data_IF_837196397845
#
_entry.id   IF_837196397845
#
_cell.length_a   1.000
_cell.length_b   1.000
_cell.length_c   1.000
_cell.angle_alpha   90.00
_cell.angle_beta   90.00
_cell.angle_gamma   90.00
#
_symmetry.space_group_name_H-M   'P 1'
#
loop_
_entity.id
_entity.type
_entity.pdbx_description
1 polymer ?
#
# COMPACT_ATOMS: atom_id res chain seq x y z
N UNK A 1 -1.34 20.45 44.16
CA UNK A 1 -1.67 20.22 42.49
C UNK A 1 -2.34 18.71 42.67
N UNK A 2 -3.35 18.63 42.09
CA UNK A 2 -4.57 18.03 42.07
C UNK A 2 -5.92 18.61 40.85
N UNK A 3 -5.60 19.05 39.54
CA UNK A 3 -6.71 19.04 38.71
C UNK A 3 -5.93 19.35 37.32
N UNK A 4 -5.39 18.71 36.79
CA UNK A 4 -4.96 19.03 35.35
C UNK A 4 -5.23 17.17 34.78
N UNK A 5 -5.58 16.08 35.09
CA UNK A 5 -5.37 14.69 34.33
C UNK A 5 -6.79 14.69 34.06
N UNK A 6 -7.80 15.27 33.98
CA UNK A 6 -9.19 14.26 33.72
C UNK A 6 -9.51 15.15 32.11
N UNK A 7 -8.62 15.81 31.64
CA UNK A 7 -9.64 16.97 30.88
C UNK A 7 -8.18 16.39 28.86
N UNK A 8 -7.03 15.86 29.67
CA UNK A 8 -6.44 14.94 28.30
C UNK A 8 -6.74 13.60 28.13
N UNK A 9 -7.85 12.82 28.86
CA UNK A 9 -8.12 11.92 28.20
C UNK A 9 -9.66 12.05 27.89
N UNK A 10 -10.48 13.34 28.13
CA UNK A 10 -11.59 13.14 27.28
C UNK A 10 -11.55 13.47 25.74
N UNK A 11 -10.23 14.21 25.22
CA UNK A 11 -10.09 14.85 23.96
C UNK A 11 -9.28 13.89 23.05
N UNK A 12 -9.00 12.64 23.92
CA UNK A 12 -8.75 11.47 23.03
C UNK A 12 -9.70 10.32 22.59
N UNK A 13 -11.10 10.88 22.86
CA UNK A 13 -12.08 9.66 22.92
C UNK A 13 -13.16 10.00 21.42
N UNK A 14 -12.63 11.40 21.07
CA UNK A 14 -13.86 11.80 20.17
C UNK A 14 -13.73 11.71 18.69
N UNK A 15 -11.89 10.72 18.24
CA UNK A 15 -11.41 11.37 17.13
C UNK A 15 -10.93 9.94 16.78
N UNK A 16 -11.54 8.79 17.53
CA UNK A 16 -10.37 7.37 17.45
C UNK A 16 -11.13 6.14 16.84
N UNK A 17 -12.00 6.63 16.10
CA UNK A 17 -12.48 5.32 15.44
C UNK A 17 -11.37 4.36 13.87
N UNK A 18 -10.66 5.76 13.73
CA UNK A 18 -9.75 5.45 12.38
C UNK A 18 -8.25 4.99 13.30
N UNK A 19 -8.00 5.54 14.19
CA UNK A 19 -6.62 5.54 15.34
C UNK A 19 -6.36 4.58 15.71
N UNK A 20 -7.70 3.99 16.12
CA UNK A 20 -7.82 2.87 17.25
C UNK A 20 -7.27 0.78 16.74
N UNK A 21 -7.81 0.77 15.10
CA UNK A 21 -7.77 -0.08 14.54
C UNK A 21 -5.91 -0.26 14.01
N UNK A 22 -5.46 0.79 13.73
CA UNK A 22 -3.94 0.93 13.76
C UNK A 22 -2.94 0.57 14.69
N UNK A 23 -3.49 0.86 16.02
CA UNK A 23 -3.04 0.73 16.92
C UNK A 23 -3.28 -0.47 18.23
N UNK A 24 -4.48 -1.31 17.83
CA UNK A 24 -4.57 -2.77 19.02
C UNK A 24 -4.68 -3.94 18.11
N UNK A 25 -3.85 -3.57 16.75
CA UNK A 25 -3.93 -5.00 16.05
C UNK A 25 -5.99 -5.22 15.59
N UNK A 26 -5.64 -6.45 14.97
CA UNK A 26 -6.89 -7.22 14.13
C UNK A 26 -7.66 -7.65 15.75
N UNK A 27 -9.23 -7.02 15.21
CA UNK A 27 -10.34 -7.13 16.55
C UNK A 27 -10.79 -8.60 16.54
N UNK A 28 -11.10 -9.77 17.33
CA UNK A 28 -12.00 -10.46 16.86
C UNK A 28 -13.54 -9.94 16.40
N UNK A 29 -13.95 -10.44 15.49
CA UNK A 29 -15.16 -10.60 14.76
C UNK A 29 -16.11 -11.26 15.44
N UNK A 30 -17.02 -11.65 15.46
CA UNK A 30 -18.36 -11.70 16.16
C UNK A 30 -19.66 -11.59 15.83
N UNK A 31 -20.80 -12.32 15.62
CA UNK A 31 -21.62 -12.08 14.87
C UNK A 31 -22.23 -10.72 14.56
N UNK A 32 -22.53 -9.61 15.71
CA UNK A 32 -23.01 -8.74 15.94
C UNK A 32 -22.27 -7.70 14.90
N UNK A 33 -20.53 -7.84 15.21
CA UNK A 33 -19.76 -7.45 13.81
C UNK A 33 -20.08 -7.49 12.25
N UNK A 34 -20.34 -8.91 12.17
CA UNK A 34 -20.73 -8.89 10.82
C UNK A 34 -21.78 -8.53 9.87
N UNK A 35 -22.97 -8.50 11.25
CA UNK A 35 -24.19 -7.80 10.49
C UNK A 35 -24.13 -6.59 10.38
N UNK A 36 -23.08 -5.54 11.37
CA UNK A 36 -22.75 -4.57 11.49
C UNK A 36 -22.32 -4.03 9.88
N UNK A 37 -21.48 -4.87 9.31
CA UNK A 37 -20.20 -4.48 8.48
C UNK A 37 -21.41 -4.88 7.04
N UNK A 38 -22.55 -6.17 7.39
CA UNK A 38 -23.20 -6.29 5.99
C UNK A 38 -24.55 -4.81 6.27
N UNK A 39 -25.09 -4.70 7.56
CA UNK A 39 -25.77 -2.90 7.46
C UNK A 39 -24.74 -1.91 6.52
N UNK A 40 -23.52 -1.75 6.55
CA UNK A 40 -22.89 -0.86 6.66
C UNK A 40 -22.49 -0.59 4.43
N UNK A 41 -22.44 -1.85 4.05
CA UNK A 41 -22.55 -2.20 2.91
C UNK A 41 -23.57 -1.87 1.92
N UNK A 42 -24.68 -2.02 2.97
CA UNK A 42 -26.30 -1.54 2.05
C UNK A 42 -26.33 -0.22 2.81
N UNK A 43 -25.73 0.47 3.04
CA UNK A 43 -25.69 1.68 3.15
C UNK A 43 -26.59 2.41 4.55
N UNK A 44 -26.32 1.43 5.95
CA UNK A 44 -26.48 2.09 7.28
C UNK A 44 -27.70 1.02 8.04
N UNK A 45 -28.13 -0.06 7.01
CA UNK A 45 -29.22 -0.72 7.58
C UNK A 45 -28.95 -2.10 6.74
N UNK A 46 -29.35 -3.44 7.26
CA UNK A 46 -28.79 -4.36 7.04
C UNK A 46 -30.07 -5.00 5.93
N UNK A 47 -29.92 -5.39 4.95
CA UNK A 47 -30.46 -5.63 3.76
C UNK A 47 -32.07 -6.59 4.16
N UNK A 48 -33.15 -6.22 3.71
CA UNK A 48 -34.36 -6.87 4.06
C UNK A 48 -34.53 -8.25 4.41
N UNK A 49 -34.77 -8.45 4.79
CA UNK A 49 -35.10 -10.60 4.91
C UNK A 49 -35.89 -10.64 3.65
N UNK A 50 -35.55 -11.80 3.20
CA UNK A 50 -36.74 -12.12 1.72
C UNK A 50 -36.88 -14.06 2.58
N UNK A 51 -37.57 -14.47 1.90
CA UNK A 51 -37.90 -16.00 1.44
C UNK A 51 -37.55 -16.41 0.22
N UNK A 52 -37.31 -15.54 -0.93
CA UNK A 52 -37.40 -15.60 -2.38
C UNK A 52 -35.58 -15.90 -2.47
N UNK A 53 -34.81 -16.73 -2.55
CA UNK A 53 -33.28 -17.27 -2.71
C UNK A 53 -33.23 -16.25 -3.99
N UNK A 54 -33.51 -16.53 -5.00
CA UNK A 54 -33.43 -15.45 -6.19
C UNK A 54 -33.49 -14.13 -5.73
N UNK A 55 -34.01 -13.67 -4.93
CA UNK A 55 -33.71 -11.92 -4.43
C UNK A 55 -32.61 -12.05 -3.01
N UNK A 56 -31.94 -12.61 -2.54
CA UNK A 56 -31.68 -12.88 -2.01
C UNK A 56 -29.90 -12.18 -1.78
N UNK A 57 -28.88 -11.79 -1.24
CA UNK A 57 -27.42 -11.64 -1.42
C UNK A 57 -26.96 -12.44 -0.43
N UNK A 58 -25.45 -12.95 -0.80
CA UNK A 58 -24.47 -13.37 0.34
C UNK A 58 -23.41 -12.25 0.33
N UNK A 59 -23.44 -12.02 1.81
CA UNK A 59 -22.40 -11.07 2.10
C UNK A 59 -21.13 -11.97 2.63
N UNK A 60 -19.81 -11.99 2.14
CA UNK A 60 -18.73 -12.65 3.01
C UNK A 60 -17.52 -11.73 3.45
N UNK A 61 -17.51 -11.80 4.47
CA UNK A 61 -16.31 -10.86 5.16
C UNK A 61 -15.21 -12.43 6.23
N UNK A 62 -14.46 -11.89 6.92
CA UNK A 62 -13.40 -12.23 7.42
C UNK A 62 -12.99 -11.68 9.13
N UNK A 63 -12.58 -12.52 9.87
CA UNK A 63 -12.32 -12.13 11.52
C UNK A 63 -10.11 -12.19 11.25
N UNK A 64 -9.82 -11.20 10.86
CA UNK A 64 -8.32 -11.14 10.98
C UNK A 64 -7.78 -11.54 12.08
N UNK A 65 -8.38 -11.36 13.57
CA UNK A 65 -7.43 -12.39 14.30
C UNK A 65 -7.72 -13.52 14.36
N UNK A 66 -8.92 -14.03 14.07
CA UNK A 66 -8.86 -15.58 14.30
C UNK A 66 -8.64 -16.18 12.64
N UNK A 67 -8.08 -15.84 11.61
CA UNK A 67 -8.07 -15.94 10.07
C UNK A 67 -9.17 -16.84 9.63
N UNK A 68 -10.52 -16.31 10.20
CA UNK A 68 -11.61 -16.98 9.81
C UNK A 68 -12.71 -16.31 8.93
N UNK A 69 -13.07 -16.91 7.79
CA UNK A 69 -14.08 -16.50 6.48
C UNK A 69 -15.62 -17.03 7.22
N UNK A 70 -16.19 -15.69 7.27
CA UNK A 70 -17.73 -15.90 7.56
C UNK A 70 -18.91 -15.62 6.22
N UNK A 71 -19.78 -16.21 5.94
CA UNK A 71 -20.86 -15.65 5.18
C UNK A 71 -22.00 -15.45 5.78
N UNK A 72 -22.73 -14.66 5.41
CA UNK A 72 -24.39 -14.17 5.93
C UNK A 72 -25.21 -13.69 5.00
N UNK A 73 -26.23 -14.32 5.06
CA UNK A 73 -27.34 -13.51 3.28
C UNK A 73 -28.65 -13.29 4.19
N UNK A 74 -28.79 -12.14 3.74
CA UNK A 74 -30.57 -11.92 3.96
C UNK A 74 -31.96 -12.63 3.59
N UNK A 75 -31.45 -13.99 3.31
CA UNK A 75 -32.50 -15.76 3.06
C UNK A 75 -32.82 -15.49 4.14
N UNK A 76 -34.60 -15.98 4.48
CA UNK A 76 -34.89 -16.27 6.13
C UNK A 76 -36.36 -17.39 5.22
N UNK A 77 -36.15 -18.66 5.50
CA UNK A 77 -37.41 -19.25 5.44
C UNK A 77 -38.70 -18.75 6.14
N UNK A 78 -38.42 -18.33 7.53
CA UNK A 78 -39.39 -17.98 8.01
C UNK A 78 -39.37 -16.29 8.79
N UNK A 79 -39.52 -15.21 7.96
CA UNK A 79 -39.19 -14.18 8.46
C UNK A 79 -39.89 -13.57 9.63
N UNK A 80 -40.18 -14.38 10.32
CA UNK A 80 -40.93 -13.97 11.97
C UNK A 80 -39.75 -14.27 12.68
N UNK A 81 -38.69 -15.10 12.39
CA UNK A 81 -37.10 -14.61 12.98
C UNK A 81 -36.54 -13.53 12.33
N UNK A 82 -35.95 -12.58 12.60
CA UNK A 82 -35.03 -11.50 12.69
C UNK A 82 -33.95 -11.91 12.81
N UNK A 83 -33.41 -12.96 12.99
CA UNK A 83 -32.04 -13.29 12.55
C UNK A 83 -31.40 -13.59 11.42
N UNK A 84 -30.10 -13.09 10.92
CA UNK A 84 -29.70 -13.81 9.83
C UNK A 84 -28.87 -14.90 9.93
N UNK A 85 -28.62 -15.67 8.60
CA UNK A 85 -27.88 -16.89 8.92
C UNK A 85 -26.37 -16.61 8.75
N UNK A 86 -25.83 -16.94 9.42
CA UNK A 86 -24.25 -17.03 9.63
C UNK A 86 -23.65 -18.07 9.35
N UNK A 87 -22.61 -18.13 8.90
CA UNK A 87 -21.97 -20.09 7.93
C UNK A 87 -20.63 -19.18 8.26
N UNK A 88 -20.05 -20.11 9.16
CA UNK A 88 -18.33 -19.91 9.13
C UNK A 88 -17.87 -20.91 7.72
N UNK A 89 -16.98 -20.44 6.82
CA UNK A 89 -16.58 -20.73 6.16
C UNK A 89 -14.98 -22.22 6.11
N UNK A 90 -15.15 -23.10 6.25
CA UNK A 90 -14.37 -24.17 6.73
C UNK A 90 -12.73 -24.61 5.88
N UNK A 91 -12.75 -23.93 4.49
CA UNK A 91 -12.04 -24.10 3.29
C UNK A 91 -11.55 -22.87 2.71
N UNK A 92 -11.83 -21.80 3.27
CA UNK A 92 -10.82 -20.21 3.20
C UNK A 92 -11.31 -20.40 1.48
N UNK A 93 -12.18 -21.09 0.95
CA UNK A 93 -12.59 -20.84 -0.27
C UNK A 93 -13.91 -20.88 -0.48
N UNK A 94 -14.58 -20.04 -1.32
CA UNK A 94 -15.93 -19.46 -1.74
C UNK A 94 -16.59 -21.10 -2.73
N UNK A 95 -16.33 -21.91 -1.42
CA UNK A 95 -17.28 -23.25 -2.95
C UNK A 95 -18.88 -23.25 -2.46
N UNK A 96 -19.52 -23.00 -3.82
CA UNK A 96 -20.62 -23.11 -3.62
C UNK A 96 -21.77 -24.09 -2.52
N UNK A 97 -21.48 -25.36 -2.95
CA UNK A 97 -22.00 -26.67 -2.14
C UNK A 97 -21.83 -25.85 -0.16
N UNK A 98 -20.66 -25.14 -0.22
CA UNK A 98 -20.49 -24.98 1.37
C UNK A 98 -21.91 -23.46 1.43
N UNK A 99 -21.90 -22.44 0.61
CA UNK A 99 -22.63 -21.54 0.63
C UNK A 99 -24.41 -21.79 0.80
N UNK A 100 -24.57 -22.60 -0.03
CA UNK A 100 -25.61 -23.44 0.36
C UNK A 100 -26.32 -23.83 1.54
N UNK A 101 -25.77 -23.94 2.38
CA UNK A 101 -26.40 -23.98 4.03
C UNK A 101 -26.87 -22.74 3.97
N UNK A 102 -26.58 -21.72 3.98
CA UNK A 102 -26.86 -20.18 4.20
C UNK A 102 -28.55 -20.02 3.70
N UNK A 103 -28.58 -21.16 2.70
CA UNK A 103 -30.42 -21.18 2.13
C UNK A 103 -31.15 -22.30 2.38
N UNK A 104 -30.48 -22.77 4.17
CA UNK A 104 -31.21 -23.96 4.32
C UNK A 104 -32.83 -24.34 4.52
N UNK A 105 -33.35 -25.42 3.71
CA UNK A 105 -35.34 -25.06 3.56
C UNK A 105 -35.55 -24.40 2.03
N UNK A 106 -34.63 -23.86 1.55
CA UNK A 106 -34.81 -23.06 -0.22
C UNK A 106 -34.81 -23.75 -0.94
N UNK A 107 -36.00 -23.84 -2.31
CA UNK A 107 -36.22 -24.82 -2.98
C UNK A 107 -34.96 -24.82 -3.87
N UNK A 108 -34.40 -26.11 -4.79
CA UNK A 108 -33.89 -26.17 -5.57
C UNK A 108 -33.28 -25.49 -6.95
N UNK A 109 -34.25 -24.29 -7.12
CA UNK A 109 -34.81 -24.10 -8.25
C UNK A 109 -33.38 -22.82 -8.66
N UNK A 110 -32.53 -22.57 -7.98
CA UNK A 110 -31.92 -21.38 -7.99
C UNK A 110 -30.03 -21.86 -7.66
N UNK A 111 -29.28 -21.15 -8.63
CA UNK A 111 -28.08 -21.23 -8.58
C UNK A 111 -27.32 -20.61 -7.44
N UNK A 112 -26.51 -20.72 -6.30
CA UNK A 112 -25.61 -20.04 -5.45
C UNK A 112 -24.86 -19.37 -6.07
N UNK A 113 -23.64 -19.47 -7.24
CA UNK A 113 -22.98 -18.55 -7.79
C UNK A 113 -23.46 -17.50 -8.58
N UNK A 114 -24.59 -17.66 -9.52
CA UNK A 114 -25.63 -16.58 -9.79
C UNK A 114 -25.97 -15.77 -8.67
N UNK A 115 -26.19 -15.65 -7.86
CA UNK A 115 -26.55 -14.71 -6.80
C UNK A 115 -25.75 -13.80 -6.53
N UNK A 116 -25.77 -12.66 -6.00
CA UNK A 116 -25.23 -11.40 -5.87
C UNK A 116 -24.48 -11.15 -5.04
N UNK A 117 -22.86 -11.64 -4.91
CA UNK A 117 -22.03 -11.56 -3.69
C UNK A 117 -21.15 -10.45 -3.69
N UNK A 118 -21.61 -10.08 -2.39
CA UNK A 118 -20.42 -9.19 -1.62
C UNK A 118 -19.52 -9.16 -0.74
N UNK A 119 -17.92 -9.29 -1.33
CA UNK A 119 -17.36 -9.72 -0.83
C UNK A 119 -16.76 -8.29 0.09
N UNK A 120 -16.18 -8.62 1.38
CA UNK A 120 -15.15 -7.42 1.90
C UNK A 120 -13.72 -7.45 1.76
N UNK A 121 -13.27 -6.33 1.04
CA UNK A 121 -11.82 -6.31 0.75
C UNK A 121 -11.10 -7.19 1.56
N UNK A 122 -11.40 -7.11 3.02
CA UNK A 122 -9.80 -8.09 3.64
C UNK A 122 -9.99 -9.44 3.25
N UNK A 123 -10.93 -10.09 2.78
CA UNK A 123 -11.38 -10.92 2.69
C UNK A 123 -10.13 -12.11 1.44
N UNK A 124 -10.25 -10.87 0.19
CA UNK A 124 -9.19 -10.87 -0.32
C UNK A 124 -7.44 -11.53 -0.25
N UNK A 125 -6.99 -10.77 0.92
CA UNK A 125 -6.08 -11.10 1.61
C UNK A 125 -5.61 -12.24 2.11
N UNK A 126 -6.35 -13.79 2.60
CA UNK A 126 -6.46 -14.80 2.51
C UNK A 126 -6.62 -15.46 1.30
N UNK A 127 -7.65 -15.22 0.49
CA UNK A 127 -7.66 -15.79 -1.00
C UNK A 127 -6.81 -15.30 -1.54
N UNK A 128 -5.40 -16.60 -1.31
CA UNK A 128 -4.19 -16.48 -2.30
C UNK A 128 -4.35 -16.84 -3.94
N UNK A 129 -5.84 -16.76 -4.29
CA UNK A 129 -6.18 -17.02 -6.04
C UNK A 129 -7.55 -16.46 -5.84
N UNK A 130 -7.71 -15.64 -7.08
CA UNK A 130 -8.38 -15.13 -7.40
C UNK A 130 -9.24 -15.22 -8.34
N UNK A 131 -9.29 -16.62 -8.95
CA UNK A 131 -9.56 -17.54 -9.62
C UNK A 131 -11.05 -17.92 -9.73
N UNK A 132 -11.18 -17.77 -8.57
CA UNK A 132 -12.76 -18.39 -7.93
C UNK A 132 -13.90 -17.17 -8.63
N UNK A 133 -13.37 -15.68 -8.58
CA UNK A 133 -14.04 -15.09 -9.23
C UNK A 133 -14.67 -15.77 -10.16
N UNK A 134 -13.94 -16.22 -10.96
CA UNK A 134 -14.94 -16.96 -12.88
C UNK A 134 -15.60 -17.65 -12.38
N UNK A 135 -16.25 -18.26 -11.39
CA UNK A 135 -17.58 -18.99 -10.85
C UNK A 135 -18.38 -17.99 -10.72
N UNK A 136 -18.05 -16.69 -9.66
CA UNK A 136 -19.46 -15.73 -9.20
C UNK A 136 -19.16 -14.45 -10.64
N UNK A 137 -20.26 -14.36 -11.24
CA UNK A 137 -20.14 -12.90 -12.25
C UNK A 137 -20.90 -11.95 -11.48
N UNK A 138 -21.54 -11.97 -10.56
CA UNK A 138 -21.88 -11.02 -9.53
C UNK A 138 -21.76 -10.32 -8.33
N UNK A 139 -20.37 -10.36 -8.59
CA UNK A 139 -19.36 -9.93 -7.38
C UNK A 139 -19.21 -8.68 -7.16
N UNK A 140 -19.22 -8.07 -6.16
CA UNK A 140 -18.70 -6.98 -5.78
C UNK A 140 -18.23 -6.71 -4.27
N UNK A 141 -16.82 -5.94 -4.64
CA UNK A 141 -16.02 -5.87 -3.67
C UNK A 141 -16.69 -4.78 -2.59
N UNK A 142 -16.15 -4.98 -1.27
CA UNK A 142 -17.18 -4.18 -0.24
C UNK A 142 -15.79 -3.64 0.53
N UNK A 143 -15.67 -2.05 0.28
CA UNK A 143 -14.43 -1.73 1.33
C UNK A 143 -15.18 -1.99 2.87
N UNK A 144 -13.82 -1.24 3.75
CA UNK A 144 -14.20 -1.32 4.96
C UNK A 144 -15.07 0.02 5.30
N UNK A 145 -15.42 1.44 4.82
CA UNK A 145 -16.56 2.25 5.23
C UNK A 145 -18.16 1.74 4.32
N UNK A 146 -18.01 0.50 3.92
CA UNK A 146 -19.25 -0.11 2.90
C UNK A 146 -19.63 0.57 1.37
N UNK A 147 -18.13 0.87 0.54
CA UNK A 147 -18.16 1.42 -0.39
C UNK A 147 -18.41 0.23 -0.88
N UNK A 148 -18.97 0.27 -2.33
CA UNK A 148 -19.46 -1.26 -3.36
C UNK A 148 -18.58 -0.56 -4.45
N UNK A 149 -17.82 -1.81 -5.11
CA UNK A 149 -16.88 -1.98 -6.23
C UNK A 149 -17.00 -3.04 -7.11
N UNK A 150 -17.64 -2.94 -8.16
CA UNK A 150 -17.93 -4.04 -9.00
C UNK A 150 -16.50 -5.02 -9.47
N UNK A 151 -16.68 -6.06 -9.60
CA UNK A 151 -15.12 -6.84 -9.91
C UNK A 151 -15.76 -7.25 -11.33
N UNK A 152 -14.58 -7.15 -12.16
CA UNK A 152 -14.26 -7.15 -13.85
C UNK A 152 -12.72 -8.07 -13.74
N UNK A 153 -12.64 -9.08 -14.79
CA UNK A 153 -11.22 -9.34 -14.96
C UNK A 153 -10.86 -9.88 -13.56
N UNK A 154 -10.91 -10.39 -12.55
CA UNK A 154 -10.79 -10.66 -11.07
C UNK A 154 -10.02 -9.61 -10.59
N UNK A 155 -9.93 -8.28 -11.02
CA UNK A 155 -9.94 -6.81 -10.34
C UNK A 155 -11.26 -5.93 -9.79
N UNK A 156 -10.53 -5.44 -8.90
CA UNK A 156 -12.00 -4.29 -8.69
C UNK A 156 -11.91 -3.11 -9.52
N UNK A 157 -12.42 -2.37 -10.18
CA UNK A 157 -13.33 -1.60 -10.49
C UNK A 157 -13.56 0.10 -9.96
N UNK A 158 -12.60 0.51 -9.33
CA UNK A 158 -13.47 1.40 -8.23
C UNK A 158 -13.58 2.83 -9.21
N UNK A 159 -13.16 3.01 -10.26
CA UNK A 159 -13.77 3.70 -11.16
C UNK A 159 -13.58 3.52 -12.77
N UNK A 160 -14.51 3.79 -13.75
CA UNK A 160 -14.78 3.30 -15.36
C UNK A 160 -13.08 3.40 -15.42
N UNK A 161 -12.40 2.26 -15.77
CA UNK A 161 -10.98 2.26 -16.05
C UNK A 161 -9.88 2.15 -15.07
N UNK A 162 -10.24 2.30 -14.03
CA UNK A 162 -9.36 1.89 -13.30
C UNK A 162 -9.47 0.73 -12.48
N UNK A 163 -8.67 -0.28 -12.28
CA UNK A 163 -8.67 -1.17 -11.55
C UNK A 163 -7.40 -1.65 -10.97
N UNK A 164 -7.82 -2.22 -9.65
CA UNK A 164 -6.89 -2.45 -8.83
C UNK A 164 -7.33 -4.36 -8.03
N UNK A 165 -6.26 -4.50 -7.59
CA UNK A 165 -5.97 -5.91 -7.28
C UNK A 165 -7.03 -5.91 -6.42
N UNK A 166 -7.85 -6.98 -6.12
CA UNK A 166 -8.89 -7.10 -5.32
C UNK A 166 -8.35 -7.68 -3.55
N UNK A 167 -6.68 -7.33 -3.14
CA UNK A 167 -5.97 -7.41 -2.26
C UNK A 167 -5.53 -6.04 -1.82
N UNK A 168 -5.74 -4.90 -2.59
CA UNK A 168 -5.38 -3.53 -1.80
C UNK A 168 -6.63 -3.03 -1.36
N UNK A 169 -5.94 -2.67 -0.40
CA UNK A 169 -6.82 -1.95 0.46
C UNK A 169 -7.52 -1.04 0.08
N UNK A 170 -8.66 -0.99 -0.04
CA UNK A 170 -9.73 0.00 -1.21
C UNK A 170 -10.16 1.72 -0.45
N UNK A 171 -10.40 1.62 0.99
CA UNK A 171 -10.01 2.74 1.56
C UNK A 171 -8.81 4.00 1.36
N UNK A 172 -7.80 2.86 1.98
CA UNK A 172 -6.47 3.66 1.88
C UNK A 172 -6.12 4.16 0.45
N UNK A 173 -6.52 3.12 -0.55
CA UNK A 173 -6.37 3.31 -2.08
C UNK A 173 -6.97 4.82 -2.73
N UNK A 174 -8.23 4.60 -1.74
CA UNK A 174 -8.99 5.89 -2.18
C UNK A 174 -8.29 7.15 -1.46
N UNK A 175 -7.62 7.21 -0.46
CA UNK A 175 -6.99 8.70 0.30
C UNK A 175 -5.88 8.63 0.00
N UNK A 176 -4.83 7.41 -0.22
CA UNK A 176 -3.79 7.57 -1.13
C UNK A 176 -3.68 8.31 -2.13
N UNK A 177 -4.36 7.75 -3.59
CA UNK A 177 -4.37 8.03 -5.12
C UNK A 177 -5.18 9.04 -5.07
N UNK A 178 -6.27 9.30 -4.28
CA UNK A 178 -7.20 10.64 -4.65
C UNK A 178 -7.03 11.89 -4.18
N UNK A 179 -6.29 11.45 -2.68
CA UNK A 179 -5.91 12.86 -1.49
C UNK A 179 -5.45 12.96 -1.98
N UNK A 180 -4.11 12.04 -2.34
CA UNK A 180 -2.88 12.91 -1.72
C UNK A 180 -2.44 13.92 -2.69
N UNK A 181 -1.82 14.97 -1.99
CA UNK A 181 -1.25 16.20 -2.53
C UNK A 181 0.03 15.48 -3.46
N UNK A 182 0.10 16.53 -4.67
CA UNK A 182 1.04 16.07 -5.82
C UNK A 182 0.87 17.86 -6.15
N UNK A 183 2.64 18.30 -5.48
CA UNK A 183 2.56 19.40 -5.77
C UNK A 183 4.51 19.60 -6.81
N UNK A 184 4.31 19.60 -7.99
CA UNK A 184 5.59 19.82 -8.77
C UNK A 184 7.06 20.77 -7.86
N UNK A 185 6.02 21.63 -7.69
CA UNK A 185 6.97 22.94 -6.81
C UNK A 185 7.76 22.49 -5.50
N UNK A 186 7.04 21.46 -4.65
CA UNK A 186 7.63 20.61 -3.58
C UNK A 186 8.43 19.70 -3.49
N UNK A 187 8.09 19.60 -5.18
CA UNK A 187 9.70 18.18 -5.18
C UNK A 187 10.85 18.60 -5.84
N UNK A 188 11.74 17.68 -5.90
CA UNK A 188 13.05 17.79 -6.63
C UNK A 188 12.94 16.99 -7.59
N UNK A 189 12.83 17.25 -8.79
CA UNK A 189 13.05 15.87 -9.77
C UNK A 189 14.15 15.80 -10.48
N UNK A 190 14.68 14.51 -10.61
CA UNK A 190 15.92 14.22 -11.31
C UNK A 190 15.21 13.32 -12.72
N UNK A 191 15.79 13.19 -13.81
CA UNK A 191 15.58 12.45 -14.89
C UNK A 191 16.86 11.69 -15.17
N UNK A 192 16.84 10.20 -15.56
CA UNK A 192 17.65 9.65 -15.93
C UNK A 192 17.46 9.05 -17.42
N UNK A 193 16.20 9.77 -17.74
CA UNK A 193 16.00 9.71 -19.48
C UNK A 193 16.82 10.36 -20.67
N UNK A 194 16.93 9.78 -21.71
CA UNK A 194 17.95 10.15 -22.46
C UNK A 194 16.83 10.59 -23.71
N UNK A 195 16.12 11.72 -23.24
CA UNK A 195 15.66 12.29 -24.43
C UNK A 195 14.81 13.81 -23.93
N UNK A 196 15.84 14.59 -24.70
CA UNK A 196 15.54 15.83 -25.07
C UNK A 196 13.92 16.45 -24.69
N UNK A 197 13.13 16.23 -25.61
CA UNK A 197 11.99 16.70 -25.68
C UNK A 197 11.33 16.79 -24.30
N UNK A 198 11.45 15.19 -23.75
CA UNK A 198 10.61 14.97 -22.50
C UNK A 198 11.47 15.42 -21.09
N UNK A 199 12.83 15.92 -21.24
CA UNK A 199 13.50 16.65 -20.60
C UNK A 199 13.33 17.75 -19.87
N UNK A 200 13.23 18.84 -21.25
CA UNK A 200 12.19 20.17 -21.48
C UNK A 200 11.21 20.44 -20.91
N UNK A 201 9.88 19.41 -21.35
CA UNK A 201 8.80 19.59 -20.52
C UNK A 201 8.88 19.08 -19.04
N UNK A 202 9.64 18.33 -18.73
CA UNK A 202 9.75 17.78 -16.80
C UNK A 202 10.45 19.11 -16.53
N UNK A 203 10.98 20.18 -17.16
CA UNK A 203 12.19 21.05 -16.64
C UNK A 203 10.96 22.18 -16.34
N UNK A 204 9.85 22.55 -17.55
CA UNK A 204 8.98 23.46 -17.13
C UNK A 204 7.83 23.33 -16.38
N UNK A 205 7.80 21.93 -16.01
CA UNK A 205 6.65 21.60 -15.04
C UNK A 205 7.60 21.67 -12.82
N UNK A 206 8.54 20.79 -13.37
CA UNK A 206 9.52 21.14 -11.92
C UNK A 206 10.78 22.00 -11.67
N UNK A 207 10.41 22.94 -10.74
CA UNK A 207 11.32 24.10 -10.61
C UNK A 207 12.52 23.79 -10.31
N UNK A 208 12.70 22.59 -9.43
CA UNK A 208 14.32 22.27 -9.21
C UNK A 208 14.76 20.98 -10.21
N UNK A 209 14.49 21.25 -11.24
CA UNK A 209 14.66 19.42 -12.10
C UNK A 209 16.16 19.53 -12.84
N UNK A 210 16.91 18.42 -12.79
CA UNK A 210 18.03 18.32 -13.32
C UNK A 210 18.06 16.38 -14.07
N UNK A 211 18.89 17.18 -15.04
CA UNK A 211 19.32 15.57 -16.07
C UNK A 211 20.19 15.39 -15.78
N UNK A 212 19.99 13.87 -15.11
CA UNK A 212 21.09 13.44 -14.17
C UNK A 212 21.93 12.21 -15.31
N UNK A 213 22.89 11.73 -15.67
CA UNK A 213 23.78 10.54 -16.34
C UNK A 213 24.09 9.29 -15.89
N UNK A 214 24.42 9.83 -14.21
CA UNK A 214 25.24 9.15 -13.50
C UNK A 214 24.71 8.22 -11.94
N UNK A 215 24.98 6.89 -11.30
CA UNK A 215 24.19 6.59 -10.08
C UNK A 215 24.76 7.74 -8.90
N UNK A 216 25.82 8.01 -8.89
CA UNK A 216 26.65 8.83 -8.20
C UNK A 216 26.52 10.65 -7.68
N UNK A 217 25.42 11.04 -9.12
CA UNK A 217 24.84 12.32 -9.05
C UNK A 217 23.36 11.90 -8.38
N UNK A 218 22.83 10.69 -8.65
CA UNK A 218 21.49 10.59 -7.57
C UNK A 218 21.66 10.70 -6.46
N UNK A 219 22.85 10.08 -6.00
CA UNK A 219 22.97 10.30 -4.43
C UNK A 219 23.68 11.43 -3.63
N UNK A 220 24.54 12.04 -5.02
CA UNK A 220 24.96 13.68 -4.37
C UNK A 220 23.60 14.05 -4.13
N UNK A 221 22.11 14.22 -5.18
CA UNK A 221 21.48 15.44 -5.26
C UNK A 221 20.57 14.52 -4.09
N UNK A 222 20.62 13.70 -3.97
CA UNK A 222 19.74 13.08 -2.78
C UNK A 222 20.05 13.86 -1.48
N UNK A 223 21.44 13.27 -1.20
CA UNK A 223 21.98 13.97 0.06
C UNK A 223 21.85 15.83 0.23
N UNK A 224 21.68 16.33 -0.86
CA UNK A 224 22.45 17.36 -0.86
C UNK A 224 21.00 18.46 -1.11
N UNK A 225 19.77 17.70 -1.72
CA UNK A 225 17.97 18.31 -1.74
C UNK A 225 17.73 18.52 -0.52
N UNK A 226 17.11 20.01 -0.50
CA UNK A 226 16.26 20.48 0.79
C UNK A 226 14.65 20.24 0.72
N UNK A 227 14.68 19.52 -0.29
CA UNK A 227 13.10 18.91 -0.41
C UNK A 227 12.68 17.88 -0.01
N UNK A 228 11.44 17.18 0.88
CA UNK A 228 11.34 16.66 1.65
C UNK A 228 10.81 15.25 0.75
N UNK A 229 10.61 15.77 -0.85
CA UNK A 229 10.41 14.84 -1.56
C UNK A 229 11.15 14.68 -2.83
N UNK A 230 11.68 13.76 -3.46
CA UNK A 230 12.17 13.17 -4.78
C UNK A 230 11.66 12.75 -5.66
N UNK A 231 11.55 13.90 -6.43
CA UNK A 231 11.06 12.49 -7.72
C UNK A 231 11.99 12.17 -8.56
N UNK A 232 12.06 10.77 -9.14
CA UNK A 232 13.27 9.96 -9.70
C UNK A 232 11.96 9.65 -11.46
N UNK A 233 12.46 10.54 -12.17
CA UNK A 233 12.22 9.87 -14.04
C UNK A 233 13.05 9.21 -14.22
N UNK A 234 11.93 7.94 -14.97
CA UNK A 234 12.94 7.26 -16.47
C UNK A 234 12.29 5.84 -16.79
N UNK A 235 12.78 5.20 -17.55
CA UNK A 235 12.21 3.98 -17.60
C UNK A 235 12.30 2.81 -16.64
N UNK A 236 11.16 2.97 -16.25
CA UNK A 236 10.87 1.37 -15.34
C UNK A 236 10.50 -0.05 -16.16
N UNK A 237 11.01 -1.03 -15.92
CA UNK A 237 11.21 -2.27 -16.70
C UNK A 237 9.97 -2.73 -16.06
N UNK A 238 9.20 -4.23 -16.59
CA UNK A 238 8.52 -5.22 -15.88
C UNK A 238 8.61 -5.49 -14.32
N UNK A 239 9.77 -6.39 -14.39
CA UNK A 239 10.56 -6.52 -13.03
C UNK A 239 10.86 -5.28 -12.63
N UNK A 240 10.60 -3.59 -12.27
CA UNK A 240 10.40 -3.31 -11.49
C UNK A 240 11.71 -2.20 -10.97
N UNK A 241 12.89 -2.73 -12.21
CA UNK A 241 14.12 -2.03 -12.36
C UNK A 241 14.28 -0.69 -12.83
N UNK A 242 15.04 0.54 -12.29
CA UNK A 242 14.81 1.35 -13.72
C UNK A 242 15.97 1.40 -14.37
N UNK A 243 15.81 1.49 -15.68
CA UNK A 243 16.39 1.29 -16.54
C UNK A 243 17.10 2.88 -17.34
N UNK A 244 18.33 2.83 -17.50
CA UNK A 244 18.58 4.33 -18.49
C UNK A 244 19.27 3.38 -20.08
N UNK A 245 19.04 4.45 -21.05
CA UNK A 245 19.15 4.04 -21.79
C UNK A 245 20.64 5.02 -22.82
N UNK A 246 21.94 4.80 -23.55
CA UNK A 246 22.56 5.78 -24.34
C UNK A 246 21.67 6.40 -25.51
N UNK A 247 22.28 7.14 -26.02
CA UNK A 247 21.43 7.78 -27.42
C UNK A 247 21.29 6.25 -28.45
N UNK A 248 22.78 5.53 -28.39
CA UNK A 248 22.33 4.77 -29.52
C UNK A 248 21.26 3.19 -29.20
N UNK A 249 20.80 3.83 -27.53
CA UNK A 249 19.88 1.96 -27.73
C UNK A 249 20.18 1.58 -26.89
N UNK A 250 21.64 1.86 -26.58
CA UNK A 250 22.64 0.74 -25.60
C UNK A 250 22.11 0.87 -23.77
N UNK A 251 21.78 -0.25 -22.84
CA UNK A 251 21.82 0.09 -21.99
C UNK A 251 22.98 1.06 -21.18
N UNK A 252 22.62 1.84 -20.39
CA UNK A 252 23.76 2.71 -19.49
C UNK A 252 24.03 1.78 -18.34
N UNK A 253 22.71 1.88 -17.76
CA UNK A 253 22.26 1.16 -16.44
C UNK A 253 21.15 0.75 -16.45
N UNK A 254 21.33 -0.60 -15.13
CA UNK A 254 19.49 -0.54 -14.34
C UNK A 254 19.88 -0.79 -12.87
N UNK A 255 18.93 0.05 -12.44
CA UNK A 255 19.44 -0.26 -10.52
C UNK A 255 17.71 -0.89 -10.54
N UNK A 256 18.03 -1.31 -9.27
CA UNK A 256 16.23 -1.79 -8.65
C UNK A 256 15.79 -0.52 -8.26
N UNK A 257 14.16 -0.19 -8.69
CA UNK A 257 13.75 0.58 -7.75
C UNK A 257 14.04 0.38 -5.97
N UNK A 258 13.81 -0.74 -5.83
CA UNK A 258 14.18 -0.77 -4.13
C UNK A 258 15.66 -0.09 -3.98
N UNK A 259 16.07 -0.28 -4.54
CA UNK A 259 17.65 0.77 -4.39
C UNK A 259 17.55 2.11 -3.76
N UNK A 260 16.67 3.05 -4.35
CA UNK A 260 16.13 4.09 -3.93
C UNK A 260 15.40 4.13 -2.31
N UNK A 261 14.96 3.04 -2.01
CA UNK A 261 14.46 2.91 -0.89
C UNK A 261 15.62 3.15 0.65
N UNK A 262 17.00 2.64 0.57
CA UNK A 262 17.57 2.61 1.12
C UNK A 262 17.96 4.19 1.45
N UNK A 263 18.57 5.01 0.34
CA UNK A 263 18.72 5.80 0.31
C UNK A 263 18.21 7.40 0.92
N UNK A 264 16.90 7.07 0.18
CA UNK A 264 15.14 7.72 0.80
C UNK A 264 15.20 7.41 2.01
N UNK A 265 15.12 6.31 3.31
CA UNK A 265 15.07 6.10 4.22
C UNK A 265 15.84 6.67 5.06
N UNK A 266 17.33 6.95 4.94
CA UNK A 266 18.60 7.20 5.55
C UNK A 266 18.32 9.17 6.05
N UNK A 267 18.01 9.68 4.66
CA UNK A 267 17.95 10.97 4.35
C UNK A 267 15.91 11.66 4.95
N UNK A 268 15.12 10.35 5.52
CA UNK A 268 14.15 10.83 5.61
C UNK A 268 13.23 11.35 4.93
N UNK A 269 13.77 11.14 3.21
CA UNK A 269 12.52 11.80 2.28
C UNK A 269 11.98 10.98 1.99
N UNK A 270 10.79 11.42 0.87
CA UNK A 270 9.75 10.21 0.03
C UNK A 270 10.28 10.70 -1.02
N UNK A 271 10.73 9.53 -2.00
CA UNK A 271 10.54 9.41 -3.21
C UNK A 271 9.88 8.74 -3.61
N UNK A 272 9.22 9.42 -5.01
CA UNK A 272 8.12 8.65 -6.46
C UNK A 272 9.08 8.63 -7.49
N UNK A 273 8.95 7.48 -7.67
CA UNK A 273 9.84 6.96 -9.23
C UNK A 273 8.20 7.45 -10.56
N UNK A 274 8.99 8.07 -11.60
CA UNK A 274 7.56 8.21 -12.76
C UNK A 274 8.65 7.71 -14.01
N UNK A 275 7.90 6.24 -13.84
CA UNK A 275 8.42 5.38 -15.42
C UNK A 275 7.83 6.11 -16.53
N UNK A 276 8.37 6.82 -17.65
CA UNK A 276 8.25 7.76 -18.90
C UNK A 276 8.73 6.64 -19.81
N UNK A 277 7.81 5.19 -20.13
CA UNK A 277 8.35 4.24 -20.19
C UNK A 277 8.55 4.17 -22.12
N UNK A 278 7.69 5.41 -22.44
CA UNK A 278 7.72 5.73 -24.27
C UNK A 278 8.82 6.44 -24.37
N UNK A 279 9.82 7.39 -24.00
CA UNK A 279 10.39 8.31 -23.43
C UNK A 279 12.07 7.64 -24.23
N UNK A 280 12.40 6.63 -23.50
CA UNK A 280 13.37 5.42 -24.21
C UNK A 280 12.85 4.44 -25.17
N UNK A 281 12.13 4.49 -25.73
CA UNK A 281 11.36 3.31 -26.48
C UNK A 281 11.99 3.51 -27.54
N UNK A 282 12.84 2.11 -27.83
CA UNK A 282 13.49 1.91 -29.08
C UNK A 282 12.80 1.03 -30.51
N UNK A 283 11.54 1.16 -30.33
CA UNK A 283 10.73 0.75 -31.19
C UNK A 283 9.66 1.50 -32.58
N UNK A 284 10.04 3.14 -31.98
CA UNK A 284 10.03 4.58 -32.82
C UNK A 284 8.36 4.40 -33.03
N UNK A 285 7.75 3.67 -32.83
CA UNK A 285 5.96 3.68 -33.59
C UNK A 285 5.44 5.02 -32.67
N UNK A 286 5.83 5.65 -31.90
CA UNK A 286 5.13 6.44 -30.84
C UNK A 286 5.21 7.94 -31.30
N UNK A 287 4.25 8.48 -31.40
CA UNK A 287 4.23 10.12 -31.46
C UNK A 287 4.95 10.75 -29.83
N UNK A 288 5.96 10.97 -29.82
CA UNK A 288 6.73 11.06 -28.62
C UNK A 288 6.26 12.45 -28.80
N UNK A 289 6.25 13.43 -29.37
CA UNK A 289 5.43 14.81 -28.97
C UNK A 289 4.07 14.92 -28.37
N UNK A 290 3.51 14.18 -28.99
CA UNK A 290 1.81 14.05 -28.42
C UNK A 290 1.96 13.26 -26.80
N UNK A 291 2.38 12.26 -26.50
CA UNK A 291 2.80 12.40 -25.17
C UNK A 291 3.30 13.22 -24.23
N UNK A 292 4.41 13.73 -24.85
CA UNK A 292 5.20 14.98 -23.58
C UNK A 292 3.85 16.12 -23.26
N UNK A 293 3.20 16.25 -24.39
CA UNK A 293 2.25 17.20 -23.72
C UNK A 293 0.96 16.54 -23.25
N UNK A 294 0.54 14.88 -23.32
CA UNK A 294 -0.37 14.67 -22.54
C UNK A 294 0.14 14.62 -20.94
N UNK A 295 1.90 14.42 -20.68
CA UNK A 295 2.58 14.20 -19.58
C UNK A 295 2.44 15.44 -19.41
N UNK A 296 2.85 16.22 -19.45
CA UNK A 296 2.93 17.79 -18.88
C UNK A 296 1.36 18.28 -18.75
N UNK A 297 0.25 18.05 -19.35
CA UNK A 297 -0.95 18.21 -19.13
C UNK A 297 -0.91 17.66 -18.06
N UNK A 298 -0.68 16.62 -17.67
CA UNK A 298 -1.29 15.59 -16.50
C UNK A 298 -0.50 16.16 -15.28
N UNK A 299 0.76 16.02 -15.29
CA UNK A 299 1.67 16.80 -14.42
C UNK A 299 1.29 18.04 -13.95
N UNK A 300 0.25 19.10 -14.21
CA UNK A 300 -0.47 19.62 -13.72
C UNK A 300 -1.45 19.62 -12.67
N UNK A 301 -2.03 18.72 -12.43
CA UNK A 301 -2.89 18.56 -11.43
C UNK A 301 -2.03 18.43 -10.07
N UNK A 302 -3.52 18.21 -9.13
CA UNK A 302 -2.72 18.42 -7.80
C UNK A 302 -3.01 16.82 -7.35
N UNK A 303 -3.40 16.07 -7.34
CA UNK A 303 -3.52 14.63 -6.99
C UNK A 303 -3.44 13.32 -8.12
N UNK A 304 -2.63 12.63 -7.45
CA UNK A 304 -2.18 11.52 -8.21
C UNK A 304 -3.42 10.95 -9.12
N UNK A 305 -4.32 10.67 -8.75
CA UNK A 305 -5.76 10.06 -9.07
C UNK A 305 -6.14 10.91 -10.02
N UNK A 306 -5.69 12.39 -10.53
CA UNK A 306 -5.80 12.86 -11.13
C UNK A 306 -5.01 12.98 -12.94
N UNK A 307 -4.18 12.92 -11.82
CA UNK A 307 -2.73 12.98 -12.91
C UNK A 307 -2.77 11.11 -14.01
N UNK A 308 -3.03 10.44 -13.51
CA UNK A 308 -3.33 8.80 -14.04
C UNK A 308 -4.70 8.83 -14.54
N UNK A 309 -5.70 9.45 -14.14
CA UNK A 309 -6.78 9.67 -15.21
C UNK A 309 -6.75 10.26 -16.44
N UNK A 310 -5.74 11.36 -16.19
CA UNK A 310 -5.36 12.03 -17.52
C UNK A 310 -4.10 11.51 -18.41
N UNK A 311 -3.45 10.84 -18.31
CA UNK A 311 -2.56 9.74 -18.63
C UNK A 311 -3.29 8.55 -19.25
N UNK A 312 -4.38 8.03 -19.07
CA UNK A 312 -5.06 6.89 -19.00
C UNK A 312 -6.31 7.37 -20.52
N UNK A 313 -6.57 8.50 -20.64
CA UNK A 313 -6.93 8.99 -22.03
C UNK A 313 -8.39 8.59 -22.55
N UNK A 314 -8.96 7.97 -21.49
CA UNK A 314 -9.95 7.55 -21.90
C UNK A 314 -9.87 5.38 -22.60
N UNK A 315 -8.43 5.53 -23.31
CA UNK A 315 -8.22 4.36 -24.01
C UNK A 315 -7.49 3.58 -23.34
N UNK A 316 -6.69 4.01 -22.57
CA UNK A 316 -5.51 3.05 -21.71
C UNK A 316 -6.15 2.59 -20.40
N UNK A 317 -5.75 1.73 -19.86
CA UNK A 317 -6.13 1.47 -18.57
C UNK A 317 -5.02 1.51 -17.45
N UNK A 318 -5.57 2.01 -16.51
CA UNK A 318 -4.75 2.45 -15.17
C UNK A 318 -5.25 0.92 -13.93
N UNK A 319 -3.85 0.01 -14.01
CA UNK A 319 -3.83 -1.36 -13.47
C UNK A 319 -3.16 -0.69 -11.86
N UNK A 320 -3.83 -1.01 -10.44
CA UNK A 320 -2.51 -0.32 -9.19
C UNK A 320 -2.61 -1.80 -8.92
N UNK A 321 -1.47 -1.86 -8.45
CA UNK A 321 -1.02 -3.59 -7.54
C UNK A 321 -0.06 -2.93 -6.52
N UNK A 322 -0.16 -3.70 -5.55
CA UNK A 322 0.51 -3.73 -4.17
C UNK A 322 1.56 -4.91 -3.97
N UNK A 323 2.90 -4.86 -4.76
CA UNK A 323 3.46 -5.31 -4.32
C UNK A 323 4.54 -5.51 -3.33
N UNK A 324 4.93 -6.47 -3.02
CA UNK A 324 5.67 -6.66 -1.83
C UNK A 324 7.42 -7.60 -2.06
N UNK A 325 8.22 -6.64 -2.21
CA UNK A 325 9.65 -7.18 -2.19
C UNK A 325 10.16 -7.00 -1.44
N UNK A 326 11.00 -7.86 -1.08
CA UNK A 326 11.98 -7.67 -0.02
C UNK A 326 11.35 -6.77 1.55
N UNK A 327 10.43 -7.34 1.96
CA UNK A 327 9.35 -6.60 3.00
C UNK A 327 9.45 -5.16 2.77
N UNK A 328 9.47 -4.58 1.70
CA UNK A 328 9.24 -3.06 0.85
C UNK A 328 7.77 -3.20 1.20
N UNK A 329 6.69 -2.63 1.12
CA UNK A 329 5.38 -2.38 0.46
C UNK A 329 4.84 -1.05 -0.38
N UNK A 330 5.06 -1.32 -1.34
CA UNK A 330 4.94 0.14 -2.46
C UNK A 330 3.93 -0.36 -3.26
N UNK A 331 3.39 0.70 -3.56
CA UNK A 331 2.06 1.03 -4.28
C UNK A 331 2.21 1.39 -6.00
N UNK A 332 2.26 0.46 -6.88
CA UNK A 332 2.70 0.59 -8.43
C UNK A 332 1.45 0.69 -8.99
N UNK A 333 1.21 1.83 -9.77
CA UNK A 333 0.63 2.27 -10.86
C UNK A 333 1.09 2.30 -12.11
N UNK A 334 0.09 1.59 -12.85
CA UNK A 334 0.73 1.30 -14.37
C UNK A 334 -0.50 1.87 -15.20
N UNK A 335 -0.13 2.06 -15.95
CA UNK A 335 -0.69 2.96 -17.26
C UNK A 335 -0.65 2.41 -18.25
N UNK A 336 -1.69 1.03 -18.97
CA UNK A 336 -1.24 0.34 -20.02
C UNK A 336 -2.00 0.66 -21.14
N UNK A 337 -1.74 0.46 -22.61
CA UNK A 337 -1.97 0.66 -23.49
C UNK A 337 -3.22 -0.51 -24.08
N UNK A 338 -3.49 -0.49 -24.58
CA UNK A 338 -4.62 -1.45 -25.76
C UNK A 338 -3.40 -2.45 -26.66
N UNK A 339 -3.67 -3.36 -26.29
CA UNK A 339 -3.33 -4.55 -27.00
C UNK A 339 -2.69 -4.28 -28.42
N UNK A 340 -1.57 -4.21 -28.52
CA UNK A 340 -0.25 -4.35 -30.08
C UNK A 340 0.07 -2.92 -30.37
N UNK A 341 0.04 -1.79 -29.27
CA UNK A 341 0.83 -0.63 -29.34
C UNK A 341 1.73 -1.10 -28.28
N UNK A 342 3.00 -0.19 -28.78
CA UNK A 342 4.27 -0.10 -28.14
C UNK A 342 4.70 1.11 -27.34
N UNK A 343 5.15 1.16 -26.36
CA UNK A 343 5.19 0.03 -25.76
C UNK A 343 4.16 -0.12 -24.63
N UNK A 344 3.83 -1.44 -24.29
CA UNK A 344 2.16 -1.80 -23.81
C UNK A 344 2.39 -1.02 -22.46
N UNK A 345 3.25 -0.83 -22.06
CA UNK A 345 3.03 0.56 -20.91
C UNK A 345 3.50 1.26 -20.81
N UNK A 346 2.44 2.60 -20.83
CA UNK A 346 3.04 3.85 -21.14
C UNK A 346 3.95 4.65 -20.23
N UNK A 347 2.78 4.01 -18.78
CA UNK A 347 3.28 4.99 -17.53
C UNK A 347 3.46 3.78 -16.77
N UNK A 348 4.85 4.45 -15.98
CA UNK A 348 4.94 3.14 -14.35
C UNK A 348 4.81 3.86 -13.60
N UNK A 349 4.18 4.37 -12.34
CA UNK A 349 4.18 4.81 -11.36
C UNK A 349 4.86 4.28 -10.03
N UNK A 350 5.71 4.14 -9.05
CA UNK A 350 6.11 3.74 -7.88
C UNK A 350 5.87 4.42 -6.92
N UNK A 351 5.14 4.59 -6.02
CA UNK A 351 5.14 5.24 -4.51
C UNK A 351 5.71 4.31 -3.74
N UNK A 352 6.37 4.97 -3.04
CA UNK A 352 7.02 3.94 -1.79
C UNK A 352 5.81 4.58 -0.72
N UNK A 353 5.39 3.75 -0.20
CA UNK A 353 4.56 4.00 1.26
C UNK A 353 5.46 4.48 2.55
N UNK A 354 5.75 5.54 2.19
CA UNK A 354 5.98 6.18 3.05
C UNK A 354 6.41 5.34 4.74
N UNK A 355 6.62 4.48 5.66
CA UNK A 355 6.25 4.13 6.42
C UNK A 355 5.48 5.40 7.27
N UNK A 356 4.40 4.56 7.83
CA UNK A 356 3.98 5.60 9.33
C UNK A 356 4.86 6.01 9.99
N UNK A 357 5.12 6.53 10.28
CA UNK A 357 6.78 7.42 11.35
C UNK A 357 6.51 6.71 12.06
N UNK A 358 7.91 5.51 12.05
CA UNK A 358 7.73 4.13 13.74
C UNK A 358 8.06 5.14 14.88
N UNK A 359 7.14 4.56 15.43
CA UNK A 359 7.07 5.19 16.93
C UNK A 359 7.77 5.18 17.02
N UNK A 360 7.62 6.38 18.68
CA UNK A 360 8.76 6.75 18.81
C UNK A 360 9.97 5.42 19.87
N UNK A 361 9.34 4.52 20.03
CA UNK A 361 10.20 3.42 20.42
C UNK A 361 10.54 2.40 18.92
N UNK A 362 9.84 2.39 17.72
CA UNK A 362 10.64 1.67 17.25
C UNK A 362 11.83 2.59 16.36
N UNK A 363 11.59 3.55 16.09
CA UNK A 363 12.77 5.10 15.62
C UNK A 363 13.93 4.94 16.75
N UNK A 364 13.47 4.71 18.08
CA UNK A 364 14.52 4.60 19.30
C UNK A 364 15.53 3.37 18.79
N UNK A 365 14.42 2.74 18.97
CA UNK A 365 15.30 0.82 18.67
C UNK A 365 15.83 1.08 17.30
N UNK A 366 15.59 1.81 16.07
CA UNK A 366 16.77 1.87 14.56
C UNK A 366 17.93 2.40 15.07
N UNK A 367 17.41 3.61 15.81
CA UNK A 367 18.69 4.48 16.47
C UNK A 367 20.15 3.97 17.04
N UNK A 368 19.40 3.13 18.33
CA UNK A 368 20.05 2.10 18.99
C UNK A 368 20.41 0.66 18.33
N UNK A 369 20.17 0.43 17.14
CA UNK A 369 20.45 -0.37 16.62
C UNK A 369 22.12 0.31 15.48
N UNK A 370 21.16 1.03 14.57
CA UNK A 370 22.59 1.93 13.65
C UNK A 370 23.44 2.36 14.18
N UNK A 371 23.71 2.67 15.62
CA UNK A 371 24.64 2.73 16.32
C UNK A 371 24.82 2.13 17.32
N UNK A 372 24.53 1.10 17.17
CA UNK A 372 25.08 0.34 18.14
C UNK A 372 26.85 -0.16 18.83
N UNK A 373 27.23 -0.45 17.39
CA UNK A 373 28.79 -0.08 17.36
C UNK A 373 29.19 0.84 17.96
N UNK A 374 29.13 2.17 18.34
CA UNK A 374 29.35 3.29 18.45
C UNK A 374 29.00 3.36 20.07
N UNK A 375 27.77 2.55 20.20
CA UNK A 375 27.26 2.96 21.86
C UNK A 375 28.20 2.03 22.46
N UNK A 376 28.32 0.29 22.08
CA UNK A 376 29.51 -0.93 22.60
C UNK A 376 30.98 0.08 22.35
N UNK A 377 31.50 1.08 21.79
CA UNK A 377 33.02 1.50 21.94
C UNK A 377 32.69 2.12 23.07
N UNK A 378 31.95 2.74 23.39
CA UNK A 378 31.81 3.86 24.59
C UNK A 378 31.66 2.37 25.93
N UNK A 379 30.40 1.98 26.12
CA UNK A 379 30.03 1.11 27.40
C UNK A 379 31.30 0.11 27.08
N UNK A 380 32.26 -0.04 26.22
CA UNK A 380 33.85 -0.81 26.68
C UNK A 380 34.49 0.24 27.27
N UNK A 381 34.39 1.44 26.86
CA UNK A 381 35.49 2.55 27.53
C UNK A 381 35.01 2.99 28.77
N UNK A 382 34.00 3.21 29.30
CA UNK A 382 33.53 3.34 30.79
C UNK A 382 33.35 1.97 31.36
N UNK A 383 33.48 0.81 31.03
CA UNK A 383 34.03 -0.27 31.46
C UNK A 383 35.41 -0.35 32.19
N UNK A 384 36.45 -0.14 31.42
CA UNK A 384 37.89 0.01 31.62
C UNK A 384 37.79 1.10 32.94
N UNK A 385 36.98 2.51 32.86
CA UNK A 385 37.23 2.98 33.52
C UNK A 385 36.73 2.89 35.07
N UNK A 386 35.77 1.92 34.80
CA UNK A 386 35.07 1.31 36.34
C UNK A 386 35.98 0.14 36.50
N UNK A 387 36.84 -0.08 35.87
CA UNK A 387 38.26 -1.36 36.36
C UNK A 387 38.72 -0.53 37.16
N UNK A 388 39.42 0.44 36.79
CA UNK A 388 41.26 0.72 36.57
C UNK A 388 40.71 2.30 36.97
N UNK A 389 39.99 3.00 37.56
CA UNK A 389 39.88 4.47 37.70
C UNK A 389 38.62 4.57 39.06
N UNK A 390 37.93 3.91 39.09
CA UNK A 390 37.19 3.88 40.01
C UNK A 390 36.70 3.07 41.09
N UNK A 391 37.37 3.67 42.57
CA UNK A 391 36.94 2.42 43.44
C UNK A 391 35.83 3.11 44.42
N UNK A 392 34.99 2.45 44.78
CA UNK A 392 33.88 2.50 45.78
C UNK A 392 32.54 1.61 45.68
N UNK A 393 31.91 1.72 47.08
CA UNK A 393 30.39 0.87 47.04
C UNK A 393 30.00 0.66 46.03
N UNK A 394 29.55 2.12 45.43
CA UNK A 394 28.55 2.43 44.44
C UNK A 394 29.08 2.09 42.90
N UNK A 395 30.48 2.07 42.71
CA UNK A 395 30.86 1.64 41.42
C UNK A 395 30.78 0.46 41.19
N UNK A 396 30.99 -0.26 42.27
CA UNK A 396 30.99 -1.67 41.85
C UNK A 396 28.92 -2.18 41.69
N UNK A 397 28.25 -1.49 41.82
CA UNK A 397 26.73 -1.69 41.60
C UNK A 397 27.15 -0.97 40.11
N UNK A 398 27.33 0.09 39.85
CA UNK A 398 27.33 0.43 38.05
C UNK A 398 28.37 -0.10 37.24
N UNK A 399 29.02 -0.77 37.39
CA UNK A 399 30.53 -1.67 36.88
C UNK A 399 29.08 -2.89 36.32
N UNK A 400 28.31 -3.73 37.45
CA UNK A 400 27.50 -4.44 36.61
C UNK A 400 26.58 -3.82 36.18
N UNK A 401 25.72 -2.92 36.02
CA UNK A 401 25.37 -2.26 35.24
C UNK A 401 25.75 -2.04 33.58
N UNK A 402 26.58 -1.34 34.14
CA UNK A 402 27.37 -1.30 32.50
C UNK A 402 27.88 -2.08 32.06
N UNK A 403 28.38 -3.90 32.74
CA UNK A 403 28.40 -5.04 32.01
C UNK A 403 27.46 -5.70 31.03
N UNK A 404 26.07 -5.11 32.14
CA UNK A 404 24.62 -5.77 31.59
C UNK A 404 24.33 -5.11 30.03
N UNK A 405 24.52 -4.16 30.11
CA UNK A 405 24.71 -2.60 29.25
C UNK A 405 25.63 -3.40 27.83
N UNK A 406 26.67 -3.73 28.31
CA UNK A 406 27.76 -4.34 27.29
C UNK A 406 27.17 -5.17 26.77
N UNK A 407 26.81 -6.38 27.02
CA UNK A 407 26.72 -7.49 26.64
C UNK A 407 25.03 -7.42 26.01
N UNK A 408 24.26 -6.49 26.49
CA UNK A 408 23.00 -6.19 25.49
C UNK A 408 23.48 -5.91 24.53
N UNK A 409 24.45 -4.72 24.12
CA UNK A 409 24.88 -3.96 22.76
C UNK A 409 26.07 -4.90 21.83
N UNK A 410 26.52 -5.66 22.37
CA UNK A 410 27.27 -6.19 21.81
C UNK A 410 26.50 -7.43 21.14
N UNK A 411 25.42 -7.97 21.75
CA UNK A 411 24.47 -9.02 20.79
C UNK A 411 23.44 -8.43 19.82
N UNK A 412 22.96 -7.12 19.95
CA UNK A 412 22.55 -6.28 19.27
C UNK A 412 23.89 -6.11 18.22
N UNK A 413 25.08 -5.75 17.97
CA UNK A 413 25.32 -5.59 16.71
C UNK A 413 26.21 -6.98 16.36
N UNK A 414 26.15 -7.73 17.16
CA UNK A 414 26.56 -9.23 16.52
C UNK A 414 25.54 -9.68 15.41
N UNK A 415 24.13 -9.80 16.01
CA UNK A 415 23.27 -10.01 15.26
C UNK A 415 22.53 -8.87 14.18
N UNK A 416 23.25 -7.86 13.56
CA UNK A 416 22.85 -6.50 13.20
C UNK A 416 24.29 -6.81 12.00
N UNK A 417 24.96 -7.70 11.60
CA UNK A 417 25.79 -8.12 10.62
C UNK A 417 25.42 -8.85 10.17
N UNK A 418 23.90 -10.01 10.20
CA UNK A 418 23.61 -10.54 9.09
C UNK A 418 22.56 -9.55 8.97
#
# INVERSE_FOLDING_TARGET
MKTIIPICIAFLFVKTSETAAQLLGPTRKNEQSVLLEFARANGGGPPPLTIQPSKSLIYITMDEFAGRVFATTNFKPDTTDKTYNILLLQGGMLDAAELRQLFEGAADDFTVTGLPVWIHNDVFRVFLDTRFLDKYPNVTAVSQEGQKFPVRNRFVEVRPGFFVAPSVELDNLASFMFERAFDPAEMEALSLLNNKDVNEALDAVFADFQAIRTVDQIEKAFAQSKKKVICLVGHISADGQVVRYRSNGEISYELPATQFLHLAGDLKKEVILIGCNFADDTSRTLDVAAEVKILTESLKNRHWGEVLRTLASGQNQVQVIEPNTDGFYFKRAEVSRPEGVKPARAYTFIFFKTPSKPSAVISALRFVYGHSGKMLSALVALQLLFFFVFKGRWTNTWKWVNLVLLFIFLFAFLFSLR
#
